data_IF_561901541410
#
_entry.id   IF_561901541410
#
_cell.length_a   1.000
_cell.length_b   1.000
_cell.length_c   1.000
_cell.angle_alpha   90.00
_cell.angle_beta   90.00
_cell.angle_gamma   90.00
#
_symmetry.space_group_name_H-M   'P 1'
#
loop_
_entity.id
_entity.type
_entity.pdbx_description
1 polymer ?
#
# COMPACT_ATOMS: atom_id res chain seq x y z
N UNK A 1 20.04 -6.16 1.82
CA UNK A 1 18.65 -6.55 1.08
C UNK A 1 17.94 -6.98 2.10
N UNK A 2 16.65 -6.34 2.14
CA UNK A 2 15.61 -6.69 3.02
C UNK A 2 15.08 -8.10 2.61
N UNK A 3 15.09 -9.16 3.97
CA UNK A 3 14.01 -10.45 3.15
C UNK A 3 13.06 -10.25 3.81
N UNK A 4 12.28 -9.27 3.56
CA UNK A 4 10.82 -9.22 3.98
C UNK A 4 10.38 -8.08 2.81
N UNK A 5 8.93 -8.35 1.96
CA UNK A 5 8.72 -8.33 0.94
C UNK A 5 7.03 -7.78 1.45
N UNK A 6 6.30 -6.94 1.36
CA UNK A 6 4.77 -6.26 1.49
C UNK A 6 4.08 -6.63 0.33
N UNK A 7 3.19 -6.87 0.14
CA UNK A 7 2.27 -6.38 -1.53
C UNK A 7 0.86 -7.14 -1.59
N UNK A 8 0.63 -7.08 -2.31
CA UNK A 8 -1.18 -6.98 -2.34
C UNK A 8 -1.17 -8.13 -3.75
N UNK A 9 -2.14 -9.20 -3.21
CA UNK A 9 -2.73 -9.71 -4.37
C UNK A 9 -3.80 -9.17 -4.94
N UNK A 10 -4.13 -8.97 -6.47
CA UNK A 10 -5.35 -8.10 -7.12
C UNK A 10 -6.05 -9.44 -7.67
N UNK A 11 -7.52 -9.35 -7.62
CA UNK A 11 -8.56 -10.34 -8.42
C UNK A 11 -9.13 -9.80 -8.45
N UNK A 12 -9.09 -9.73 -10.11
CA UNK A 12 -9.88 -8.73 -10.70
C UNK A 12 -11.60 -9.64 -11.58
N UNK A 13 -10.79 -10.94 -11.52
CA UNK A 13 -12.84 -11.41 -11.59
C UNK A 13 -13.64 -11.30 -10.61
N UNK A 14 -13.13 -11.49 -9.36
CA UNK A 14 -14.01 -11.02 -8.10
C UNK A 14 -13.92 -9.86 -7.65
N UNK A 15 -13.24 -8.64 -7.74
CA UNK A 15 -12.97 -7.49 -7.41
C UNK A 15 -12.55 -7.21 -5.92
N UNK A 16 -11.52 -8.62 -5.70
CA UNK A 16 -10.70 -8.19 -4.48
C UNK A 16 -9.37 -8.01 -4.18
N UNK A 17 -8.93 -7.82 -3.50
CA UNK A 17 -7.50 -7.42 -2.65
C UNK A 17 -7.64 -8.28 -1.22
N UNK A 18 -6.30 -8.67 -1.44
CA UNK A 18 -5.05 -9.38 -0.25
C UNK A 18 -3.95 -8.99 0.24
N UNK A 19 -3.71 -8.44 1.50
CA UNK A 19 -2.48 -8.03 1.83
C UNK A 19 -1.62 -9.87 1.95
N UNK A 20 -0.29 -9.40 1.42
CA UNK A 20 0.65 -10.68 1.59
C UNK A 20 1.72 -9.78 2.57
N UNK A 21 2.41 -10.52 3.30
CA UNK A 21 3.57 -9.90 3.72
C UNK A 21 4.95 -11.40 3.85
N UNK A 22 5.60 -11.08 3.22
CA UNK A 22 6.48 -12.34 3.43
C UNK A 22 7.83 -11.81 4.50
N UNK A 23 8.73 -12.58 5.11
CA UNK A 23 9.89 -12.64 6.08
C UNK A 23 10.46 -13.67 6.28
N UNK A 24 11.48 -13.62 6.11
CA UNK A 24 12.76 -14.32 5.53
C UNK A 24 11.72 -15.98 4.99
N UNK A 25 11.41 -15.64 3.37
CA UNK A 25 10.07 -16.86 3.21
C UNK A 25 9.28 -17.34 3.74
N UNK A 26 8.59 -16.91 4.96
CA UNK A 26 7.43 -17.41 5.68
C UNK A 26 6.35 -16.72 5.15
N UNK A 27 5.58 -16.77 4.08
CA UNK A 27 4.24 -15.95 3.87
C UNK A 27 2.99 -16.04 5.01
N UNK A 28 2.65 -14.88 5.10
CA UNK A 28 1.76 -14.63 6.18
C UNK A 28 1.01 -13.64 4.87
N UNK A 29 -0.72 -14.11 4.60
CA UNK A 29 -1.47 -14.04 3.88
C UNK A 29 -2.58 -13.10 4.35
N UNK A 30 -3.31 -12.01 4.22
CA UNK A 30 -4.40 -11.71 5.24
C UNK A 30 -5.63 -12.17 4.80
N UNK A 31 -6.69 -11.14 4.97
CA UNK A 31 -8.20 -11.42 4.26
C UNK A 31 -8.46 -11.20 3.04
N UNK A 32 -8.90 -11.79 2.52
CA UNK A 32 -9.51 -11.04 0.96
C UNK A 32 -10.70 -9.99 1.52
N UNK A 33 -10.57 -8.97 0.87
CA UNK A 33 -11.24 -7.28 1.09
C UNK A 33 -11.76 -7.14 -0.41
N UNK A 34 -13.23 -6.05 -0.59
CA UNK A 34 -13.45 -5.81 -1.51
C UNK A 34 -12.73 -4.62 -2.37
N UNK A 35 -12.51 -4.48 -3.29
CA UNK A 35 -11.73 -3.63 -4.32
C UNK A 35 -12.99 -1.95 -4.31
N UNK A 36 -14.29 -2.69 -4.47
CA UNK A 36 -15.73 -1.67 -4.47
C UNK A 36 -15.77 -0.40 -3.19
N UNK A 37 -14.57 -0.39 -2.59
CA UNK A 37 -14.45 0.56 -1.43
C UNK A 37 -13.24 0.87 -1.66
N UNK A 38 -12.86 1.54 -2.84
CA UNK A 38 -11.45 2.41 -2.98
C UNK A 38 -12.08 2.58 -3.91
N UNK A 39 -11.30 4.18 -4.15
CA UNK A 39 -11.81 5.07 -5.21
C UNK A 39 -11.01 6.03 -5.74
N UNK A 40 -9.84 6.17 -4.71
CA UNK A 40 -8.52 6.92 -5.38
C UNK A 40 -7.28 6.19 -4.77
N UNK A 41 -6.41 6.54 -5.76
CA UNK A 41 -4.79 6.40 -5.52
C UNK A 41 -3.67 7.22 -5.78
N UNK A 42 -2.82 7.64 -5.15
CA UNK A 42 -2.03 8.61 -4.79
C UNK A 42 -0.41 7.95 -4.78
N UNK A 43 0.65 8.71 -5.21
CA UNK A 43 1.54 8.36 -4.95
C UNK A 43 2.42 9.37 -4.12
N UNK A 44 2.77 8.98 -2.95
CA UNK A 44 3.01 10.38 -1.51
C UNK A 44 4.51 9.50 -0.84
N UNK A 45 5.47 10.98 -1.08
CA UNK A 45 6.49 10.60 0.10
C UNK A 45 5.63 10.42 1.47
N UNK A 46 6.76 10.39 2.27
CA UNK A 46 6.45 10.11 3.70
C UNK A 46 5.68 11.00 4.28
N UNK A 47 4.02 10.06 4.53
CA UNK A 47 3.52 10.69 5.28
C UNK A 47 2.14 9.58 6.06
N UNK A 48 3.16 8.47 6.01
CA UNK A 48 2.30 7.53 7.00
C UNK A 48 2.25 7.31 8.30
N UNK A 49 1.64 8.21 8.73
CA UNK A 49 1.56 8.14 10.52
C UNK A 49 0.80 6.46 10.65
N UNK A 50 1.70 5.47 10.75
CA UNK A 50 1.55 4.67 11.45
C UNK A 50 1.21 4.31 12.52
N UNK A 51 -0.20 4.53 13.11
CA UNK A 51 -0.13 4.14 14.59
C UNK A 51 -0.11 2.29 14.53
N UNK A 52 0.90 2.00 14.80
CA UNK A 52 1.36 0.53 14.62
C UNK A 52 0.56 0.26 16.57
N UNK A 53 0.45 -0.42 15.91
CA UNK A 53 -0.41 -1.58 17.57
C UNK A 53 1.02 -2.25 17.55
N UNK A 54 1.89 -1.36 18.29
CA UNK A 54 3.20 -2.56 18.33
C UNK A 54 3.74 -1.77 19.83
N UNK A 55 3.33 -2.14 20.86
CA UNK A 55 3.79 -1.66 22.39
C UNK A 55 4.97 -1.29 22.55
N UNK A 56 6.26 -1.82 21.86
CA UNK A 56 7.70 -2.35 22.35
C UNK A 56 8.75 -1.91 21.61
N UNK A 57 8.34 -1.31 20.76
CA UNK A 57 9.63 -0.91 19.60
C UNK A 57 9.69 0.52 19.20
N UNK A 58 9.73 1.66 19.77
CA UNK A 58 9.35 2.86 19.24
C UNK A 58 10.41 4.15 18.41
N UNK A 59 11.91 2.53 17.83
CA UNK A 59 12.58 3.03 16.71
C UNK A 59 12.83 2.26 15.69
N UNK A 60 11.89 2.26 15.19
CA UNK A 60 11.81 2.03 13.71
C UNK A 60 11.88 2.99 12.69
N UNK A 61 13.34 3.47 12.73
CA UNK A 61 13.86 4.70 11.90
C UNK A 61 12.62 4.36 10.62
N UNK A 62 11.48 4.71 10.38
CA UNK A 62 10.75 5.07 9.12
C UNK A 62 11.39 6.56 8.09
N UNK A 63 12.87 5.96 7.64
CA UNK A 63 13.61 7.02 7.00
C UNK A 63 13.05 8.06 5.83
N UNK A 64 12.58 8.89 6.38
CA UNK A 64 12.02 10.12 5.84
C UNK A 64 12.00 10.67 4.46
N UNK A 65 12.41 9.14 3.68
CA UNK A 65 12.74 8.81 1.99
C UNK A 65 11.53 7.87 1.85
N UNK A 66 11.05 7.26 2.07
CA UNK A 66 9.81 5.96 1.92
C UNK A 66 8.93 6.36 1.19
N UNK A 67 8.66 6.58 0.05
CA UNK A 67 7.54 6.97 -1.14
C UNK A 67 6.99 5.49 -1.07
N UNK A 68 5.17 5.42 -0.91
CA UNK A 68 4.06 4.62 -1.09
C UNK A 68 3.58 4.89 -2.19
N UNK A 69 2.49 3.66 -2.93
CA UNK A 69 1.80 3.95 -3.53
C UNK A 69 0.83 3.93 -2.19
N UNK A 70 -0.81 4.55 -2.16
CA UNK A 70 -1.19 4.45 -0.98
C UNK A 70 -2.82 4.42 -2.43
N UNK A 71 -3.74 3.74 -1.88
CA UNK A 71 -5.35 3.60 -2.19
C UNK A 71 -6.29 4.10 -0.71
N UNK A 72 -7.11 5.13 -0.92
CA UNK A 72 -7.97 5.29 -0.37
C UNK A 72 -9.19 4.84 -0.60
N UNK A 73 -9.86 4.82 0.78
CA UNK A 73 -11.17 4.07 0.88
C UNK A 73 -12.60 5.20 0.84
N UNK A 74 -13.05 4.94 -0.19
CA UNK A 74 -14.35 5.65 -0.09
C UNK A 74 -14.69 6.26 0.95
N UNK A 75 -15.10 5.85 1.98
CA UNK A 75 -16.26 5.79 3.15
C UNK A 75 -15.39 6.71 4.54
N UNK A 76 -14.07 6.34 4.41
CA UNK A 76 -13.25 6.72 5.44
C UNK A 76 -11.81 7.92 5.01
N UNK A 77 -11.54 8.43 4.04
CA UNK A 77 -10.47 8.84 3.59
C UNK A 77 -9.30 7.89 4.27
N UNK A 78 -9.47 6.60 4.56
CA UNK A 78 -8.05 6.33 5.32
C UNK A 78 -7.20 5.78 4.12
N UNK A 79 -5.82 5.75 4.25
CA UNK A 79 -4.62 5.40 3.75
C UNK A 79 -4.69 4.15 3.43
N UNK A 80 -4.33 3.23 3.12
CA UNK A 80 -3.97 2.08 2.81
C UNK A 80 -2.72 2.03 1.73
N UNK A 81 -1.51 1.58 1.93
CA UNK A 81 -0.40 1.33 2.04
C UNK A 81 -0.62 -0.32 1.15
N UNK A 82 0.06 0.63 -0.29
CA UNK A 82 -0.14 -0.73 -1.50
C UNK A 82 0.78 -1.18 -1.37
N UNK A 83 2.03 -0.04 -2.39
CA UNK A 83 3.62 -0.29 -2.63
C UNK A 83 4.12 0.17 -2.09
N UNK A 84 5.24 -0.11 -2.13
CA UNK A 84 6.87 0.98 -1.47
C UNK A 84 7.33 1.42 -2.63
N UNK A 85 7.74 2.32 -3.01
CA UNK A 85 8.73 2.67 -3.62
C UNK A 85 9.80 3.46 -3.42
N UNK A 86 10.89 3.39 -3.99
CA UNK A 86 12.38 3.62 -3.74
C UNK A 86 12.63 5.42 -3.78
N UNK A 87 11.64 5.86 -4.95
CA UNK A 87 10.97 7.42 -4.96
C UNK A 87 9.93 7.75 -5.52
N UNK A 88 9.63 9.33 -4.99
CA UNK A 88 8.62 9.66 -5.38
C UNK A 88 8.13 9.88 -6.87
N UNK A 89 9.07 10.03 -7.57
CA UNK A 89 8.68 9.77 -9.41
C UNK A 89 7.99 8.49 -9.30
N UNK A 90 9.04 7.46 -8.63
CA UNK A 90 8.70 5.73 -9.05
C UNK A 90 7.65 5.51 -8.54
N UNK A 91 7.26 6.22 -7.18
CA UNK A 91 5.45 6.48 -7.01
C UNK A 91 4.42 6.81 -7.34
N UNK A 92 4.75 8.03 -7.96
CA UNK A 92 3.58 8.70 -8.97
C UNK A 92 3.47 7.50 -10.15
N UNK A 93 4.64 7.25 -10.69
CA UNK A 93 4.49 6.14 -12.34
C UNK A 93 3.85 4.85 -11.49
N UNK A 94 3.58 4.50 -10.34
CA UNK A 94 3.07 3.23 -9.96
C UNK A 94 1.67 3.76 -9.79
N UNK A 95 1.37 4.68 -9.12
CA UNK A 95 0.01 5.15 -9.15
C UNK A 95 -0.60 5.47 -10.08
N UNK A 96 0.14 5.66 -11.46
CA UNK A 96 -1.08 5.88 -12.63
C UNK A 96 -1.49 4.57 -13.29
N UNK A 97 -0.01 3.46 -13.12
CA UNK A 97 -0.28 2.38 -13.37
C UNK A 97 -1.22 1.59 -12.96
N UNK A 98 -1.45 1.49 -11.58
CA UNK A 98 -2.77 1.11 -10.93
C UNK A 98 -3.78 1.66 -11.05
N UNK A 99 -3.77 3.07 -11.13
CA UNK A 99 -5.22 3.90 -11.44
C UNK A 99 -5.91 3.35 -13.43
N UNK A 100 -4.98 2.88 -13.38
CA UNK A 100 -5.65 2.64 -14.95
C UNK A 100 -5.88 1.39 -14.99
N UNK A 101 -4.55 0.20 -14.26
CA UNK A 101 -5.22 -1.13 -13.99
C UNK A 101 -6.53 -1.42 -13.09
N UNK A 102 -7.07 -0.75 -12.61
CA UNK A 102 -8.14 -0.54 -11.58
C UNK A 102 -9.54 0.16 -11.53
N UNK A 103 -9.08 0.99 -12.68
CA UNK A 103 -10.11 1.94 -12.72
C UNK A 103 -10.16 2.91 -12.01
N UNK A 104 -8.92 3.89 -11.17
CA UNK A 104 -9.39 4.54 -10.17
C UNK A 104 -8.92 5.96 -10.59
N UNK A 105 -9.46 6.68 -9.63
CA UNK A 105 -8.96 8.35 -9.74
C UNK A 105 -7.93 8.53 -9.11
N UNK A 106 -6.66 9.07 -9.67
CA UNK A 106 -5.62 9.32 -8.95
C UNK A 106 -5.86 11.30 -8.05
N UNK A 107 -4.99 10.71 -7.44
CA UNK A 107 -4.88 12.08 -6.06
C UNK A 107 -3.63 12.58 -6.48
N UNK A 108 -3.20 13.95 -6.63
CA UNK A 108 -1.85 14.40 -6.94
C UNK A 108 -1.61 14.90 -5.24
#
# INVERSE_FOLDING_TARGET
>A
MAFSYSGIYLDKAHGKYKFYYAYFGVFKSGSWRSLKNIDRVAGISSILVRDSYATKNKVANLKMEDCFVVLFLKNRNRKIPFKRCKDLLEAKLEAQKVAHLLNLTIVQ
#
